data_IF_055760042085
#
_entry.id   IF_055760042085
#
_cell.length_a   1.000
_cell.length_b   1.000
_cell.length_c   1.000
_cell.angle_alpha   90.00
_cell.angle_beta   90.00
_cell.angle_gamma   90.00
#
_symmetry.space_group_name_H-M   'P 1'
#
loop_
_entity.id
_entity.type
_entity.pdbx_description
1 polymer ?
#
# COMPACT_ATOMS: atom_id res chain seq x y z
N UNK A 1 -26.32 -54.67 18.13
CA UNK A 1 -24.85 -53.86 18.30
C UNK A 1 -25.08 -52.79 18.10
N UNK A 2 -24.40 -51.44 19.15
CA UNK A 2 -24.51 -50.13 19.18
C UNK A 2 -23.81 -49.89 18.56
N UNK A 3 -23.80 -48.51 17.95
CA UNK A 3 -22.95 -48.03 16.82
C UNK A 3 -22.54 -46.35 18.13
N UNK A 4 -21.21 -46.38 18.62
CA UNK A 4 -20.52 -45.68 19.58
C UNK A 4 -19.90 -44.24 18.27
N UNK A 5 -20.98 -43.44 18.63
CA UNK A 5 -20.58 -41.97 17.36
C UNK A 5 -19.45 -41.11 18.69
N UNK A 6 -18.50 -41.08 17.88
CA UNK A 6 -17.67 -40.44 19.04
C UNK A 6 -17.54 -39.16 18.76
N UNK A 7 -17.97 -38.02 19.46
CA UNK A 7 -17.96 -36.61 19.52
C UNK A 7 -16.43 -35.84 19.43
N UNK A 8 -15.84 -35.51 18.63
CA UNK A 8 -14.75 -35.05 18.40
C UNK A 8 -15.20 -33.66 19.31
N UNK A 9 -14.43 -33.18 20.20
CA UNK A 9 -14.27 -31.77 20.51
C UNK A 9 -13.24 -30.72 19.59
N UNK A 10 -14.21 -30.06 19.12
CA UNK A 10 -12.76 -28.87 18.36
C UNK A 10 -12.30 -28.57 19.63
N UNK A 11 -11.17 -28.35 19.35
CA UNK A 11 -10.36 -27.51 19.59
C UNK A 11 -9.97 -26.21 19.62
N UNK A 12 -10.34 -24.96 20.03
CA UNK A 12 -10.27 -23.51 20.16
C UNK A 12 -9.01 -23.44 19.65
N UNK A 13 -8.32 -23.11 18.27
CA UNK A 13 -7.21 -22.80 18.22
C UNK A 13 -6.65 -21.17 18.51
N UNK A 14 -6.23 -20.72 19.77
CA UNK A 14 -6.31 -19.57 19.41
C UNK A 14 -5.26 -18.92 18.74
N UNK A 15 -5.96 -17.97 17.67
CA UNK A 15 -5.47 -17.45 17.22
C UNK A 15 -4.48 -16.48 17.94
N UNK A 16 -2.88 -16.76 17.27
CA UNK A 16 -1.64 -16.13 17.92
C UNK A 16 -1.88 -15.28 16.41
N UNK A 17 -1.93 -14.22 17.16
CA UNK A 17 -1.33 -12.33 16.44
C UNK A 17 -0.17 -12.32 15.98
N UNK A 18 0.16 -12.69 15.00
CA UNK A 18 1.47 -12.04 14.51
C UNK A 18 1.58 -10.97 14.79
N UNK A 19 2.70 -10.63 15.87
CA UNK A 19 2.84 -8.91 15.97
C UNK A 19 3.71 -9.13 14.46
N UNK A 20 3.38 -7.40 14.01
CA UNK A 20 4.22 -6.75 13.17
C UNK A 20 5.19 -6.67 14.01
N UNK A 21 6.93 -6.56 12.82
CA UNK A 21 8.42 -6.46 13.53
C UNK A 21 8.24 -5.00 13.59
N UNK A 22 8.85 -4.97 14.63
CA UNK A 22 9.18 -3.31 15.24
C UNK A 22 9.49 -2.49 13.82
N UNK A 23 8.79 -0.75 14.14
CA UNK A 23 9.43 -0.31 13.27
C UNK A 23 8.72 -0.36 11.92
N UNK A 24 7.61 -1.20 11.81
CA UNK A 24 6.94 -1.45 10.51
C UNK A 24 5.62 -0.79 10.56
N UNK A 25 5.30 0.11 9.63
CA UNK A 25 3.87 0.32 9.44
C UNK A 25 3.10 -0.07 8.98
N UNK A 26 1.91 -0.32 8.81
CA UNK A 26 0.40 -1.06 8.15
C UNK A 26 -0.45 -0.15 8.18
N UNK A 27 -0.41 0.16 6.24
CA UNK A 27 -1.07 1.11 5.39
C UNK A 27 -2.04 -0.30 4.81
N UNK A 28 -3.57 0.65 4.86
CA UNK A 28 -4.47 0.05 3.58
C UNK A 28 -4.38 0.82 2.95
N UNK A 29 -3.97 0.69 1.72
CA UNK A 29 -3.93 1.18 0.68
C UNK A 29 -5.14 0.99 -0.68
N UNK A 30 -5.68 1.61 -1.19
CA UNK A 30 -6.49 1.17 -2.27
C UNK A 30 -5.91 1.28 -3.69
N UNK A 31 -6.42 0.89 -4.81
CA UNK A 31 -5.16 0.65 -5.91
C UNK A 31 -4.95 1.88 -6.71
N UNK A 32 -5.97 3.13 -6.15
CA UNK A 32 -5.74 4.69 -6.51
C UNK A 32 -4.82 4.96 -5.75
N UNK A 33 -4.92 4.98 -4.28
CA UNK A 33 -3.36 5.03 -3.55
C UNK A 33 -2.41 4.58 -4.15
N UNK A 34 -2.07 3.40 -4.41
CA UNK A 34 -1.24 2.78 -4.88
C UNK A 34 -0.15 2.90 -5.90
N UNK A 35 -1.09 3.57 -6.92
CA UNK A 35 -0.77 4.56 -8.37
C UNK A 35 -0.30 5.36 -7.61
N UNK A 36 -0.35 6.60 -7.09
CA UNK A 36 -0.20 7.61 -6.92
C UNK A 36 1.22 7.41 -5.32
N UNK A 37 1.52 6.08 -5.19
CA UNK A 37 2.64 6.04 -4.16
C UNK A 37 3.90 5.96 -5.19
N UNK A 38 3.52 4.99 -6.10
CA UNK A 38 4.39 4.92 -7.35
C UNK A 38 5.61 6.01 -7.76
N UNK A 39 4.23 6.56 -8.16
CA UNK A 39 4.47 8.47 -8.46
C UNK A 39 5.82 9.35 -7.97
N UNK A 40 5.53 9.15 -6.36
CA UNK A 40 6.05 9.33 -5.35
C UNK A 40 7.46 8.88 -5.47
N UNK A 41 7.68 7.90 -5.40
CA UNK A 41 9.21 6.85 -5.55
C UNK A 41 10.29 7.47 -6.14
N UNK A 42 11.25 7.55 -5.59
CA UNK A 42 12.00 8.71 -6.25
C UNK A 42 13.05 7.53 -7.00
N UNK A 43 13.57 8.57 -7.92
CA UNK A 43 14.68 7.88 -8.89
C UNK A 43 15.70 7.80 -7.88
N UNK A 44 16.64 7.06 -7.73
CA UNK A 44 17.67 6.78 -6.82
C UNK A 44 18.81 6.31 -7.99
N UNK A 45 19.81 7.11 -7.95
CA UNK A 45 21.11 6.51 -8.49
C UNK A 45 22.24 5.36 -7.91
N UNK A 46 21.83 5.16 -6.52
CA UNK A 46 22.19 3.74 -5.25
C UNK A 46 21.56 2.30 -6.25
N UNK A 47 22.39 1.47 -6.73
CA UNK A 47 22.31 0.11 -7.14
C UNK A 47 21.21 -0.53 -5.51
N UNK A 48 21.69 -0.45 -4.58
CA UNK A 48 20.75 -0.86 -3.36
C UNK A 48 19.35 -0.71 -2.95
N UNK A 49 19.67 1.07 -3.68
CA UNK A 49 18.30 1.28 -3.84
C UNK A 49 17.05 1.29 -4.96
N UNK A 50 17.96 0.80 -5.85
CA UNK A 50 17.00 0.87 -7.43
C UNK A 50 16.30 -0.76 -6.91
N UNK A 51 17.08 -1.96 -6.47
CA UNK A 51 16.53 -2.98 -5.78
C UNK A 51 15.70 -3.26 -4.96
N UNK A 52 15.74 -2.22 -4.12
CA UNK A 52 14.64 -2.25 -2.90
C UNK A 52 13.24 -1.20 -3.70
N UNK A 53 13.54 -0.15 -4.39
CA UNK A 53 12.44 0.76 -4.96
C UNK A 53 11.63 -0.75 -6.20
N UNK A 54 12.69 -1.44 -6.73
CA UNK A 54 11.85 -2.64 -8.01
C UNK A 54 10.57 -3.33 -6.84
N UNK A 55 11.30 -3.77 -5.60
CA UNK A 55 10.75 -4.93 -4.78
C UNK A 55 9.54 -4.09 -3.81
N UNK A 56 9.31 -2.80 -3.90
CA UNK A 56 8.31 -1.84 -3.55
C UNK A 56 7.55 -1.60 -4.86
N UNK A 57 7.91 -1.77 -6.30
CA UNK A 57 6.81 -1.53 -6.96
C UNK A 57 5.91 -2.91 -7.33
N UNK A 58 7.11 -3.83 -7.21
CA UNK A 58 6.45 -4.93 -7.40
C UNK A 58 5.23 -5.45 -6.28
N UNK A 59 5.70 -5.04 -5.38
CA UNK A 59 4.41 -5.38 -3.95
C UNK A 59 3.14 -4.35 -4.62
N UNK A 60 3.76 -3.20 -4.70
CA UNK A 60 2.62 -2.27 -4.75
C UNK A 60 1.83 -2.30 -6.17
N UNK A 61 2.38 -2.77 -7.01
CA UNK A 61 2.03 -2.98 -8.86
C UNK A 61 0.05 -3.91 -8.54
N UNK A 62 -0.26 -3.11 -9.12
CA UNK A 62 -1.92 -4.07 -9.71
C UNK A 62 -1.55 -5.31 -10.47
N UNK A 63 -2.52 -6.37 -9.83
CA UNK A 63 -2.85 -7.69 -10.64
C UNK A 63 -3.35 -7.05 -12.03
N UNK A 64 -3.02 -8.06 -13.16
CA UNK A 64 -4.08 -7.51 -14.51
C UNK A 64 -5.84 -8.19 -13.68
N UNK A 65 -6.01 -9.06 -12.92
CA UNK A 65 -7.50 -8.93 -12.41
C UNK A 65 -7.78 -7.86 -11.66
N UNK A 66 -7.18 -6.98 -11.06
CA UNK A 66 -7.23 -5.65 -10.21
C UNK A 66 -7.41 -4.69 -11.82
N UNK A 67 -6.68 -4.65 -12.04
CA UNK A 67 -6.48 -3.83 -13.99
C UNK A 67 -8.12 -4.11 -14.63
N UNK A 68 -8.44 -5.28 -14.92
CA UNK A 68 -9.87 -5.40 -15.27
C UNK A 68 -11.00 -4.81 -14.26
N UNK A 69 -10.66 -4.98 -13.16
CA UNK A 69 -11.78 -4.56 -12.36
C UNK A 69 -12.39 -3.14 -12.12
N UNK A 70 -11.14 -2.50 -12.53
CA UNK A 70 -11.30 -0.93 -12.28
C UNK A 70 -11.54 -0.26 -13.40
N UNK A 71 -11.47 -1.30 -14.60
CA UNK A 71 -12.06 -0.49 -16.27
C UNK A 71 -11.53 0.87 -16.02
N UNK A 72 -10.27 1.09 -16.02
CA UNK A 72 -9.80 2.59 -16.38
C UNK A 72 -9.88 3.01 -17.94
N UNK A 73 -10.10 4.25 -18.03
CA UNK A 73 -10.21 4.85 -19.29
C UNK A 73 -9.15 5.66 -19.45
N UNK A 74 -8.28 5.53 -20.42
CA UNK A 74 -7.54 5.84 -21.01
C UNK A 74 -7.82 7.00 -22.24
N UNK A 75 -8.09 8.02 -21.84
CA UNK A 75 -7.79 9.64 -22.94
C UNK A 75 -6.85 8.97 -24.06
N UNK A 76 -7.33 9.62 -25.02
CA UNK A 76 -6.51 9.57 -26.49
C UNK A 76 -5.22 10.08 -26.59
N UNK A 77 -4.92 10.96 -25.56
CA UNK A 77 -3.51 11.00 -24.72
C UNK A 77 -2.37 10.63 -24.38
N UNK A 78 -3.30 9.35 -24.34
CA UNK A 78 -2.41 8.07 -23.03
C UNK A 78 -2.84 7.88 -21.42
N UNK A 79 -2.84 9.00 -20.78
CA UNK A 79 -3.42 9.43 -19.41
C UNK A 79 -4.49 8.66 -19.24
N UNK A 80 -4.69 8.28 -17.97
CA UNK A 80 -5.83 7.60 -17.26
C UNK A 80 -6.66 8.89 -16.97
N UNK A 81 -8.02 8.94 -17.30
CA UNK A 81 -9.03 10.17 -17.57
C UNK A 81 -10.21 9.65 -16.73
N UNK A 82 -10.86 8.35 -16.11
CA UNK A 82 -11.39 7.89 -15.43
C UNK A 82 -11.35 6.37 -14.81
N UNK A 83 -11.96 6.28 -13.42
CA UNK A 83 -11.98 5.49 -12.83
C UNK A 83 -13.62 4.99 -12.65
N UNK A 84 -13.93 3.75 -13.13
CA UNK A 84 -15.62 3.23 -13.07
C UNK A 84 -15.72 2.47 -12.20
N UNK A 85 -15.06 1.80 -11.08
CA UNK A 85 -14.72 2.02 -9.66
C UNK A 85 -13.91 2.42 -8.48
N UNK A 86 -13.78 2.37 -7.19
CA UNK A 86 -13.03 1.79 -6.17
C UNK A 86 -12.18 1.01 -6.35
N UNK A 87 -11.03 1.38 -6.15
CA UNK A 87 -10.07 -0.58 -6.30
C UNK A 87 -10.31 -0.76 -5.05
N UNK A 88 -9.79 -2.58 -5.14
CA UNK A 88 -9.81 -2.47 -3.29
C UNK A 88 -8.78 -2.51 -2.80
N UNK A 89 -9.14 -2.45 -1.50
CA UNK A 89 -8.12 -1.88 -0.31
C UNK A 89 -7.21 -2.84 -0.22
N UNK A 90 -6.38 -2.32 0.06
CA UNK A 90 -5.26 -4.21 0.44
C UNK A 90 -4.25 -3.55 1.56
N UNK A 91 -4.16 -4.38 2.71
CA UNK A 91 -3.20 -3.94 3.51
C UNK A 91 -1.56 -4.18 3.17
N UNK A 92 -0.99 -2.95 3.24
CA UNK A 92 0.69 -3.49 2.96
C UNK A 92 1.70 -3.04 4.37
N UNK A 93 2.78 -3.63 4.83
CA UNK A 93 3.63 -3.42 5.31
C UNK A 93 4.86 -2.57 5.03
N UNK A 94 4.94 -1.36 5.79
CA UNK A 94 6.17 -0.94 5.07
C UNK A 94 7.22 -1.30 5.97
N UNK A 95 8.97 -1.33 5.86
CA UNK A 95 9.71 -1.46 6.33
C UNK A 95 10.01 0.37 7.26
N UNK A 96 10.92 0.95 8.13
CA UNK A 96 11.63 1.94 8.30
C UNK A 96 11.65 2.49 7.29
N UNK A 97 13.03 2.26 6.67
CA UNK A 97 13.52 2.64 5.82
C UNK A 97 12.49 2.97 4.00
N UNK A 98 11.86 1.97 4.07
CA UNK A 98 10.80 2.45 2.85
C UNK A 98 10.19 3.69 3.33
N UNK A 99 9.46 3.47 4.75
CA UNK A 99 8.47 4.45 4.98
C UNK A 99 9.24 6.14 4.91
N UNK A 100 10.83 6.14 5.60
CA UNK A 100 11.62 7.24 5.28
C UNK A 100 11.69 7.73 3.51
N UNK A 101 11.77 6.95 2.97
CA UNK A 101 11.77 6.95 1.26
C UNK A 101 10.39 7.25 0.73
N UNK A 102 9.31 6.82 1.32
CA UNK A 102 8.08 7.70 0.95
C UNK A 102 7.40 9.25 1.05
N UNK A 103 8.10 9.44 2.41
CA UNK A 103 8.16 10.85 2.81
C UNK A 103 9.26 11.45 2.43
N UNK A 104 10.46 11.11 2.11
CA UNK A 104 10.84 11.54 1.37
C UNK A 104 10.69 12.31 -0.21
N UNK A 105 9.88 11.29 -0.73
CA UNK A 105 9.49 11.39 -1.98
C UNK A 105 8.43 12.53 -1.91
N UNK A 106 7.20 12.37 -1.04
CA UNK A 106 6.09 13.09 -0.96
C UNK A 106 6.73 14.67 -0.42
N UNK A 107 8.18 14.75 0.21
CA UNK A 107 8.34 16.20 0.40
C UNK A 107 8.65 16.87 -0.86
N UNK A 108 9.43 16.03 -1.52
CA UNK A 108 10.18 16.65 -3.06
C UNK A 108 9.13 16.91 -3.35
N UNK A 109 7.91 16.11 -4.24
CA UNK A 109 6.51 16.32 -4.85
C UNK A 109 6.12 17.60 -4.36
N UNK A 110 6.25 17.70 -2.82
CA UNK A 110 5.75 19.15 -2.31
C UNK A 110 6.49 20.74 -2.46
N UNK A 111 7.74 20.27 -2.34
CA UNK A 111 8.69 21.47 -3.05
C UNK A 111 8.80 21.76 -4.21
N UNK A 112 8.54 20.41 -5.38
CA UNK A 112 8.03 20.99 -6.78
C UNK A 112 6.27 21.57 -7.36
N UNK A 113 5.50 21.38 -6.02
CA UNK A 113 4.29 21.75 -6.42
C UNK A 113 3.27 21.01 -7.22
N UNK A 114 4.10 19.82 -7.31
CA UNK A 114 3.30 18.67 -8.19
C UNK A 114 2.10 17.93 -6.95
N UNK A 115 1.64 18.30 -6.03
CA UNK A 115 0.87 17.52 -5.12
C UNK A 115 -0.84 17.24 -5.95
N UNK A 116 -1.13 16.59 -6.96
CA UNK A 116 -2.42 16.08 -7.17
C UNK A 116 -3.29 15.72 -5.77
N UNK A 117 -4.27 15.91 -5.93
CA UNK A 117 -5.16 15.48 -4.38
C UNK A 117 -4.74 14.02 -4.20
N UNK A 118 -4.94 13.25 -4.91
CA UNK A 118 -4.47 11.49 -4.20
C UNK A 118 -3.45 11.34 -3.41
N UNK A 119 -2.17 12.33 -4.01
CA UNK A 119 -1.05 12.42 -2.87
C UNK A 119 -1.34 12.90 -1.50
N UNK A 120 -2.80 14.04 -1.25
CA UNK A 120 -3.02 14.45 -0.03
C UNK A 120 -3.67 13.05 0.92
N UNK A 121 -4.45 12.23 0.48
CA UNK A 121 -4.58 10.90 1.26
C UNK A 121 -3.03 10.07 1.57
N UNK A 122 -2.55 10.11 0.80
CA UNK A 122 -0.83 9.30 1.22
C UNK A 122 -0.31 10.31 2.33
N UNK A 123 -0.47 11.60 2.11
CA UNK A 123 0.41 12.39 3.28
C UNK A 123 -0.05 12.23 4.43
N UNK A 124 -1.37 12.03 4.50
CA UNK A 124 -1.80 11.74 5.58
C UNK A 124 -1.57 10.40 6.76
N UNK A 125 -1.87 9.21 5.18
CA UNK A 125 -1.32 8.54 5.57
C UNK A 125 0.33 8.02 6.21
N UNK A 126 1.00 8.64 5.54
CA UNK A 126 2.33 8.70 5.69
C UNK A 126 3.35 9.32 6.55
N UNK A 127 2.64 10.82 6.83
CA UNK A 127 3.17 11.73 7.72
C UNK A 127 2.21 11.89 9.38
N UNK A 128 2.55 11.37 9.88
CA UNK A 128 1.90 11.39 11.63
C UNK A 128 1.65 12.91 11.68
N UNK A 129 0.42 13.34 11.40
CA UNK A 129 0.85 14.61 12.42
C UNK A 129 0.94 14.50 13.65
N UNK A 130 1.90 15.72 14.28
CA UNK A 130 2.66 15.56 15.36
C UNK A 130 1.17 15.73 16.50
N UNK A 131 0.47 15.05 16.15
CA UNK A 131 -1.06 15.44 17.45
C UNK A 131 -0.74 14.49 18.52
N UNK A 132 -0.03 14.52 19.42
CA UNK A 132 -0.03 13.66 20.72
C UNK A 132 1.11 14.18 21.45
N UNK A 133 2.04 14.66 21.45
CA UNK A 133 2.59 15.02 22.58
C UNK A 133 1.53 15.83 23.41
N UNK A 134 0.83 14.81 24.60
CA UNK A 134 0.21 15.07 26.23
C UNK A 134 0.51 14.46 26.93
#
# INVERSE_FOLDING_TARGET
MPKTTTRRKKVARKSTRKKTPAGHKKVILTCEDRIFLLEVLPARESHVALRLMRKMRERISLSEAEIKQIDFQTSFDGRVSGWKRPGKAKGFTFSPFELETIKGGLKKKDDEKDLAEGHLKLWDAFMPKDDEEE
#
